data_IF_444083213880
#
_entry.id   IF_444083213880
#
_cell.length_a   1.000
_cell.length_b   1.000
_cell.length_c   1.000
_cell.angle_alpha   90.00
_cell.angle_beta   90.00
_cell.angle_gamma   90.00
#
_symmetry.space_group_name_H-M   'P 1'
#
loop_
_entity.id
_entity.type
_entity.pdbx_description
1 polymer ?
#
# COMPACT_ATOMS: atom_id res chain seq x y z
N UNK A 1 14.58 58.27 31.70
CA UNK A 1 13.94 58.52 33.05
C UNK A 1 12.48 59.28 32.59
N UNK A 2 11.30 59.41 33.28
CA UNK A 2 9.66 59.77 32.39
C UNK A 2 8.85 58.18 32.27
N UNK A 3 8.16 58.03 33.32
CA UNK A 3 6.90 57.35 33.75
C UNK A 3 5.88 57.92 32.49
N UNK A 4 4.84 56.75 32.52
CA UNK A 4 3.72 56.63 33.75
C UNK A 4 2.57 55.28 32.79
N UNK A 5 2.42 54.85 34.22
CA UNK A 5 0.45 54.77 33.91
C UNK A 5 0.48 53.04 33.85
N UNK A 6 0.27 52.77 34.85
CA UNK A 6 -0.63 51.79 35.64
C UNK A 6 -2.22 51.88 35.09
N UNK A 7 -2.77 51.34 34.40
CA UNK A 7 -4.05 50.79 34.70
C UNK A 7 -4.98 49.59 33.91
N UNK A 8 -5.91 48.86 34.76
CA UNK A 8 -7.09 48.43 34.31
C UNK A 8 -7.33 47.15 33.43
N UNK A 9 -7.36 46.10 34.26
CA UNK A 9 -8.00 44.94 34.56
C UNK A 9 -9.60 45.42 33.44
N UNK A 10 -9.70 44.73 32.32
CA UNK A 10 -10.63 44.05 31.96
C UNK A 10 -10.84 42.27 31.80
N UNK A 11 -11.79 42.01 32.65
CA UNK A 11 -12.64 41.14 32.66
C UNK A 11 -13.32 40.64 31.04
N UNK A 12 -13.28 39.19 30.50
CA UNK A 12 -13.39 38.75 29.69
C UNK A 12 -13.77 37.42 29.90
N UNK A 13 -14.58 37.33 30.54
CA UNK A 13 -15.02 35.41 30.74
C UNK A 13 -16.41 35.21 29.29
N UNK A 14 -16.47 34.07 29.26
CA UNK A 14 -17.40 33.23 28.57
C UNK A 14 -16.67 33.40 27.03
N UNK A 15 -16.36 32.15 27.07
CA UNK A 15 -16.64 31.56 25.24
C UNK A 15 -16.19 29.66 26.11
N UNK A 16 -16.94 29.31 26.79
CA UNK A 16 -16.93 27.63 26.67
C UNK A 16 -17.79 27.30 25.81
N UNK A 17 -17.29 27.44 24.74
CA UNK A 17 -17.57 26.38 23.51
C UNK A 17 -17.02 25.11 23.72
N UNK A 18 -17.64 23.80 24.03
CA UNK A 18 -17.55 22.62 24.23
C UNK A 18 -17.03 22.47 22.54
N UNK A 19 -15.81 22.28 22.04
CA UNK A 19 -15.81 21.73 20.65
C UNK A 19 -14.79 21.02 21.53
N UNK A 20 -14.76 19.75 21.68
CA UNK A 20 -14.09 18.11 21.68
C UNK A 20 -14.64 17.64 20.09
N UNK A 21 -13.49 18.57 19.73
CA UNK A 21 -13.15 17.62 18.53
C UNK A 21 -13.18 16.14 18.64
N UNK A 22 -14.08 15.47 18.58
CA UNK A 22 -13.62 13.84 17.87
C UNK A 22 -12.62 13.87 17.11
N UNK A 23 -11.29 13.62 17.61
CA UNK A 23 -10.21 13.35 17.03
C UNK A 23 -10.67 12.16 15.74
N UNK A 24 -10.87 12.53 14.68
CA UNK A 24 -10.94 11.77 13.62
C UNK A 24 -9.94 11.06 13.38
N UNK A 25 -9.89 10.18 13.84
CA UNK A 25 -8.83 8.72 13.57
C UNK A 25 -8.69 8.68 11.94
N UNK A 26 -7.49 9.67 11.24
CA UNK A 26 -7.03 9.72 9.79
C UNK A 26 -6.67 8.29 9.92
N UNK A 27 -6.84 7.26 9.61
CA UNK A 27 -6.98 6.05 9.06
C UNK A 27 -5.87 6.22 8.03
N UNK A 28 -4.74 6.33 8.39
CA UNK A 28 -3.31 6.58 7.36
C UNK A 28 -3.72 4.57 7.09
N UNK A 29 -4.02 4.78 6.08
CA UNK A 29 -4.09 3.53 5.04
C UNK A 29 -2.64 3.26 4.53
N UNK A 30 -2.04 2.80 5.35
CA UNK A 30 -0.67 2.31 4.98
C UNK A 30 -0.73 1.68 3.53
N UNK A 31 0.42 1.98 2.44
CA UNK A 31 0.98 1.68 1.65
C UNK A 31 0.58 0.35 0.89
N UNK A 32 0.82 -0.62 2.41
CA UNK A 32 1.07 -2.05 2.39
C UNK A 32 -0.35 -2.36 1.98
N UNK A 33 -1.74 -1.89 1.90
CA UNK A 33 -3.07 -2.31 1.91
C UNK A 33 -3.29 -1.80 0.50
N UNK A 34 -2.20 -1.25 -0.37
CA UNK A 34 -2.94 -0.40 -1.56
C UNK A 34 -2.35 -2.10 -2.55
N UNK A 35 -3.69 -2.97 -2.98
CA UNK A 35 -3.81 -3.44 -3.78
C UNK A 35 -3.05 -3.14 -5.09
N UNK A 36 -2.48 -2.18 -5.72
CA UNK A 36 -2.04 -1.68 -6.95
C UNK A 36 -0.03 -1.11 -6.54
N UNK A 37 0.22 -1.71 -5.31
CA UNK A 37 1.62 -1.25 -4.83
C UNK A 37 2.46 -1.65 -5.86
N UNK A 38 2.06 -3.20 -5.46
CA UNK A 38 3.17 -4.29 -6.88
C UNK A 38 3.08 -4.01 -7.82
N UNK A 39 1.99 -3.68 -8.62
CA UNK A 39 1.29 -3.43 -9.90
C UNK A 39 2.71 -1.90 -10.04
N UNK A 40 2.26 -1.00 -9.81
CA UNK A 40 3.46 0.46 -9.84
C UNK A 40 4.83 0.08 -9.70
N UNK A 41 4.83 -0.32 -8.53
CA UNK A 41 6.87 -0.65 -8.24
C UNK A 41 7.14 -1.37 -9.82
N UNK A 42 6.54 -2.37 -9.82
CA UNK A 42 7.39 -2.58 -11.49
C UNK A 42 6.88 -1.77 -12.62
N UNK A 43 5.72 -1.14 -13.14
CA UNK A 43 5.67 -0.41 -14.11
C UNK A 43 6.56 0.68 -13.50
N UNK A 44 6.97 1.26 -12.79
CA UNK A 44 7.98 2.23 -12.86
C UNK A 44 9.87 1.52 -13.15
N UNK A 45 9.35 0.63 -12.75
CA UNK A 45 11.33 -0.55 -13.40
C UNK A 45 10.81 -0.46 -14.73
N UNK A 46 9.61 -0.57 -15.34
CA UNK A 46 9.50 -0.63 -17.23
C UNK A 46 9.60 0.85 -17.88
N UNK A 47 9.02 1.80 -16.44
CA UNK A 47 9.11 3.35 -17.46
C UNK A 47 10.17 3.41 -17.38
N UNK A 48 11.29 3.37 -16.41
CA UNK A 48 12.88 3.31 -16.82
C UNK A 48 13.64 2.79 -17.53
N UNK A 49 12.87 1.51 -18.33
CA UNK A 49 13.25 0.97 -19.80
C UNK A 49 14.38 0.14 -18.98
N UNK A 50 13.87 -0.89 -18.19
CA UNK A 50 14.16 -2.21 -17.60
C UNK A 50 13.33 -3.33 -18.93
N UNK A 51 14.10 -4.01 -19.18
CA UNK A 51 13.64 -5.34 -20.05
C UNK A 51 12.21 -6.16 -19.08
N UNK A 52 11.85 -6.63 -19.81
CA UNK A 52 10.60 -7.48 -19.24
C UNK A 52 11.62 -8.86 -18.68
N UNK A 53 11.19 -9.68 -17.31
CA UNK A 53 12.39 -10.91 -16.80
C UNK A 53 11.09 -11.76 -16.56
N UNK A 54 11.58 -12.65 -15.37
CA UNK A 54 10.50 -13.57 -15.07
C UNK A 54 9.06 -12.63 -14.27
N UNK A 55 9.23 -11.99 -13.79
CA UNK A 55 8.09 -11.60 -13.29
C UNK A 55 6.90 -11.54 -14.04
N UNK A 56 7.18 -11.12 -15.40
CA UNK A 56 5.98 -11.39 -16.62
C UNK A 56 4.93 -12.76 -16.01
N UNK A 57 5.48 -13.93 -15.58
CA UNK A 57 4.94 -14.84 -15.07
C UNK A 57 3.59 -14.71 -13.75
N UNK A 58 3.65 -13.52 -13.39
CA UNK A 58 3.29 -13.14 -11.98
C UNK A 58 2.31 -12.15 -12.47
N UNK A 59 2.22 -11.49 -13.70
CA UNK A 59 0.89 -10.69 -14.13
C UNK A 59 -0.13 -11.24 -14.10
N UNK A 60 -0.63 -12.43 -14.44
CA UNK A 60 -1.99 -13.08 -13.72
C UNK A 60 -2.23 -12.62 -12.83
N UNK A 61 -1.42 -12.88 -11.26
CA UNK A 61 -1.86 -13.26 -10.63
C UNK A 61 -2.17 -11.90 -10.29
N UNK A 62 -1.34 -10.68 -10.48
CA UNK A 62 -1.69 -9.42 -9.48
C UNK A 62 -2.68 -8.37 -9.97
N UNK A 63 -2.71 -9.12 -11.69
CA UNK A 63 -4.68 -8.77 -12.18
C UNK A 63 -5.37 -9.18 -11.48
N UNK A 64 -5.40 -10.54 -10.73
CA UNK A 64 -6.70 -10.78 -10.00
C UNK A 64 -6.98 -10.34 -8.39
N UNK A 65 -5.41 -10.01 -7.99
CA UNK A 65 -5.02 -9.50 -6.89
C UNK A 65 -6.16 -8.11 -6.86
N UNK A 66 -5.85 -7.31 -7.87
CA UNK A 66 -6.25 -6.10 -7.89
C UNK A 66 -7.92 -5.74 -8.31
N UNK A 67 -8.39 -6.88 -8.96
CA UNK A 67 -9.57 -7.10 -9.41
C UNK A 67 -10.61 -7.75 -8.37
N UNK A 68 -9.98 -8.11 -7.07
CA UNK A 68 -11.21 -8.01 -5.92
C UNK A 68 -11.18 -6.96 -5.52
N UNK A 69 -10.66 -5.65 -5.65
CA UNK A 69 -10.96 -4.24 -4.49
C UNK A 69 -11.23 -3.56 -5.93
N UNK A 70 -10.74 -3.75 -6.90
CA UNK A 70 -11.14 -2.42 -8.28
C UNK A 70 -11.01 -3.39 -9.79
N UNK A 71 -12.01 -3.96 -9.51
CA UNK A 71 -12.11 -4.59 -11.29
C UNK A 71 -11.91 -3.33 -12.51
N UNK A 72 -12.48 -2.70 -12.40
CA UNK A 72 -11.87 -1.48 -13.68
C UNK A 72 -10.67 -1.37 -13.68
N UNK A 73 -9.67 -0.91 -12.36
CA UNK A 73 -8.18 -0.75 -12.67
C UNK A 73 -7.91 -1.91 -13.29
N UNK A 74 -8.09 -3.44 -12.42
CA UNK A 74 -7.62 -4.75 -12.95
C UNK A 74 -7.90 -4.69 -14.84
N UNK A 75 -8.67 -4.37 -15.22
CA UNK A 75 -9.06 -4.42 -16.89
C UNK A 75 -8.01 -3.11 -17.28
N UNK A 76 -7.72 -2.09 -16.76
CA UNK A 76 -6.83 -1.32 -17.60
C UNK A 76 -5.38 -1.97 -16.90
N UNK A 77 -5.38 -2.44 -16.27
CA UNK A 77 -3.99 -2.75 -15.78
C UNK A 77 -3.29 -3.96 -16.72
N UNK A 78 -4.49 -5.41 -16.84
CA UNK A 78 -4.24 -6.51 -17.77
C UNK A 78 -4.07 -6.10 -19.05
N UNK A 79 -4.63 -5.24 -20.00
CA UNK A 79 -4.78 -4.36 -21.17
C UNK A 79 -3.55 -4.01 -21.12
N UNK A 80 -3.25 -2.83 -20.29
CA UNK A 80 -1.40 -2.52 -19.95
C UNK A 80 -0.32 -3.04 -20.14
N UNK A 81 -0.29 -4.43 -19.32
CA UNK A 81 0.63 -5.24 -19.60
C UNK A 81 0.61 -6.20 -21.08
N UNK A 82 -0.43 -6.59 -21.57
CA UNK A 82 -0.67 -7.00 -22.29
C UNK A 82 0.18 -6.40 -23.34
N UNK A 83 -0.59 -5.37 -23.87
CA UNK A 83 0.38 -4.18 -24.28
C UNK A 83 2.16 -4.52 -24.56
N UNK A 84 2.56 -4.40 -23.24
CA UNK A 84 3.76 -4.00 -22.61
C UNK A 84 4.39 -5.24 -22.93
N UNK A 85 4.05 -6.64 -23.27
CA UNK A 85 4.58 -7.71 -23.30
C UNK A 85 4.73 -7.51 -24.86
N UNK A 86 3.47 -7.41 -25.76
CA UNK A 86 3.84 -6.87 -27.15
C UNK A 86 4.92 -6.05 -27.62
N UNK A 87 4.95 -4.92 -26.96
CA UNK A 87 5.86 -4.04 -27.20
C UNK A 87 6.90 -3.96 -27.32
N UNK A 88 7.84 -3.16 -28.20
CA UNK A 88 9.67 -3.18 -28.54
C UNK A 88 9.90 -2.43 -26.66
N UNK A 89 11.17 -2.24 -26.53
CA UNK A 89 12.11 -1.45 -25.87
C UNK A 89 10.96 -0.01 -25.66
N UNK A 90 11.20 0.83 -26.43
CA UNK A 90 10.61 2.03 -26.17
C UNK A 90 8.73 2.14 -26.19
N UNK A 91 8.28 0.92 -26.74
CA UNK A 91 6.50 0.91 -26.71
C UNK A 91 6.19 1.05 -25.20
N UNK A 92 7.48 -0.14 -24.55
CA UNK A 92 7.19 -0.45 -23.21
C UNK A 92 6.99 0.59 -22.08
N UNK A 93 8.33 1.08 -22.34
CA UNK A 93 8.89 3.06 -21.45
C UNK A 93 7.61 3.80 -21.44
N UNK A 94 7.18 3.93 -22.40
CA UNK A 94 5.60 4.42 -23.02
C UNK A 94 4.53 3.79 -22.17
N UNK A 95 4.31 2.95 -22.44
CA UNK A 95 2.97 2.64 -22.12
C UNK A 95 3.12 1.92 -20.44
N UNK A 96 3.90 1.69 -19.35
CA UNK A 96 3.99 1.88 -18.77
C UNK A 96 3.86 3.18 -17.80
N UNK A 97 4.63 4.20 -17.94
CA UNK A 97 4.07 5.83 -17.97
C UNK A 97 2.82 6.00 -17.85
N UNK A 98 2.38 5.69 -19.15
CA UNK A 98 0.86 5.63 -19.43
C UNK A 98 -0.30 4.83 -18.61
N UNK A 99 0.50 3.75 -17.74
CA UNK A 99 -0.50 3.00 -16.97
C UNK A 99 -0.16 3.31 -15.61
N UNK A 100 1.25 3.76 -15.19
CA UNK A 100 1.25 4.70 -14.20
C UNK A 100 0.18 5.86 -13.90
N UNK A 101 0.17 6.67 -14.79
CA UNK A 101 -0.86 7.78 -14.90
C UNK A 101 -2.26 7.28 -14.40
N UNK A 102 -2.47 6.64 -15.23
CA UNK A 102 -4.17 5.82 -14.75
C UNK A 102 -4.17 5.25 -13.88
N UNK A 103 -2.71 4.28 -13.12
CA UNK A 103 -3.13 3.84 -11.83
C UNK A 103 -2.84 4.66 -10.80
N UNK A 104 -2.77 5.91 -10.49
CA UNK A 104 -2.61 6.47 -9.58
C UNK A 104 -2.92 6.46 -8.21
N UNK A 105 -2.47 6.90 -7.51
CA UNK A 105 -3.73 6.04 -5.66
C UNK A 105 -4.37 7.02 -5.75
N UNK A 106 -5.62 6.30 -6.15
CA UNK A 106 -6.73 7.36 -5.62
C UNK A 106 -7.54 7.22 -4.42
N UNK A 107 -7.22 8.09 -3.39
CA UNK A 107 -7.59 7.82 -1.88
C UNK A 107 -9.32 7.07 -1.51
N UNK A 108 -9.96 6.46 -3.33
CA UNK A 108 -11.06 6.20 -3.06
C UNK A 108 -11.37 4.55 -3.09
N UNK A 109 -10.00 4.04 -2.49
CA UNK A 109 -9.92 2.58 -2.33
C UNK A 109 -11.09 2.43 -1.00
N UNK A 110 -12.61 2.02 -1.58
CA UNK A 110 -13.56 1.46 -0.74
C UNK A 110 -13.05 0.43 0.35
N UNK A 111 -13.24 0.49 1.58
CA UNK A 111 -12.54 -0.45 3.02
C UNK A 111 -13.10 -1.45 2.29
N UNK A 112 -11.78 -2.35 1.89
CA UNK A 112 -11.91 -4.34 1.43
C UNK A 112 -13.00 -4.18 2.41
N UNK A 113 -14.01 -5.31 2.01
CA UNK A 113 -14.60 -5.89 3.08
C UNK A 113 -14.04 -6.79 4.03
N UNK A 114 -13.94 -6.34 4.95
CA UNK A 114 -13.21 -7.15 6.06
C UNK A 114 -13.89 -8.39 6.30
N UNK A 115 -13.63 -9.40 5.18
CA UNK A 115 -13.78 -10.70 6.06
C UNK A 115 -12.84 -11.07 6.61
N UNK A 116 -12.43 -11.32 8.32
CA UNK A 116 -11.72 -11.27 9.17
C UNK A 116 -11.28 -12.68 8.58
N UNK A 117 -10.06 -13.24 8.48
CA UNK A 117 -9.05 -14.64 8.11
C UNK A 117 -9.87 -15.18 9.45
N UNK A 118 -11.00 -16.02 9.72
CA UNK A 118 -11.37 -16.87 11.01
C UNK A 118 -10.35 -18.17 11.09
N UNK A 119 -9.18 -17.72 11.05
CA UNK A 119 -8.32 -18.81 11.60
C UNK A 119 -6.65 -17.77 12.58
N UNK A 120 -7.02 -17.53 13.28
CA UNK A 120 -5.83 -17.29 14.20
C UNK A 120 -5.23 -18.63 14.72
N UNK A 121 -3.89 -19.01 14.32
CA UNK A 121 -3.42 -20.21 15.14
C UNK A 121 -2.14 -19.82 15.68
N UNK A 122 -1.92 -19.50 16.77
CA UNK A 122 -0.92 -18.80 17.90
C UNK A 122 0.17 -19.46 17.19
N UNK A 123 1.10 -18.66 17.02
CA UNK A 123 2.39 -19.10 17.20
C UNK A 123 2.79 -19.86 18.89
N UNK A 124 4.04 -20.71 18.95
CA UNK A 124 4.73 -21.08 20.00
C UNK A 124 4.70 -22.30 20.64
N UNK A 125 5.36 -23.17 20.21
CA UNK A 125 6.24 -24.02 21.21
C UNK A 125 7.59 -24.69 20.53
N UNK A 126 8.60 -24.56 20.67
CA UNK A 126 10.18 -25.30 20.11
C UNK A 126 9.29 -26.37 21.57
N UNK A 127 10.46 -27.55 20.98
CA UNK A 127 11.48 -27.88 21.66
C UNK A 127 11.76 -29.18 20.95
N UNK A 128 13.19 -28.72 20.80
CA UNK A 128 14.30 -29.65 21.40
C UNK A 128 14.62 -31.16 20.80
N UNK A 129 15.83 -31.41 20.47
CA UNK A 129 16.61 -32.93 20.00
C UNK A 129 17.05 -33.13 19.09
N UNK A 130 17.80 -32.84 18.47
CA UNK A 130 18.94 -33.78 17.56
C UNK A 130 19.20 -35.13 18.60
N UNK A 131 19.32 -36.15 17.37
CA UNK A 131 19.72 -37.69 17.69
C UNK A 131 21.00 -37.57 16.82
N UNK A 132 22.08 -37.87 17.53
CA UNK A 132 23.16 -38.44 16.63
C UNK A 132 22.56 -39.51 15.87
N UNK A 133 23.37 -40.41 14.86
CA UNK A 133 23.37 -41.24 14.15
C UNK A 133 24.53 -42.47 14.99
N UNK A 134 24.21 -42.72 15.42
CA UNK A 134 24.61 -43.88 15.73
C UNK A 134 26.14 -44.79 15.22
N UNK A 135 27.29 -44.97 15.25
CA UNK A 135 28.65 -45.84 14.71
C UNK A 135 27.88 -47.75 15.09
N UNK A 136 27.97 -48.37 13.86
CA UNK A 136 27.37 -49.67 13.92
C UNK A 136 29.51 -50.42 13.89
N UNK A 137 29.94 -50.95 15.27
CA UNK A 137 31.06 -51.92 15.16
C UNK A 137 30.13 -53.36 14.82
N UNK A 138 30.92 -53.92 14.97
CA UNK A 138 32.36 -54.84 14.82
C UNK A 138 32.63 -54.99 13.02
#
# INVERSE_FOLDING_TARGET
MSSRALSVLLLFPLLAGCQQGVPEKQIVVKASNDPLHEPRQILERYAQGQPLASEVSSFPAMVENVRKSDPERADILQKGLDELQKGGRAARVTKAKELLDKLKPSMTAAPAAATPPADAVPAEATPAAEPAPAEPKP
#
